data_IF_813358868003
#
_entry.id   IF_813358868003
#
_cell.length_a   1.000
_cell.length_b   1.000
_cell.length_c   1.000
_cell.angle_alpha   90.00
_cell.angle_beta   90.00
_cell.angle_gamma   90.00
#
_symmetry.space_group_name_H-M   'P 1'
#
loop_
_entity.id
_entity.type
_entity.pdbx_description
1 polymer ?
#
# COMPACT_ATOMS: atom_id res chain seq x y z
N UNK A 1 -4.94 -40.12 11.13
CA UNK A 1 -5.28 -39.97 9.56
C UNK A 1 -5.45 -38.59 9.64
N UNK A 2 -4.30 -38.23 8.40
CA UNK A 2 -3.69 -36.80 8.73
C UNK A 2 -4.36 -36.12 7.93
N UNK A 3 -4.31 -34.61 8.11
CA UNK A 3 -5.04 -33.55 7.61
C UNK A 3 -3.78 -33.09 6.05
N UNK A 4 -4.60 -32.97 5.17
CA UNK A 4 -3.38 -32.57 3.67
C UNK A 4 -3.22 -31.01 4.52
N UNK A 5 -1.87 -30.72 4.95
CA UNK A 5 -1.42 -29.52 5.10
C UNK A 5 -1.05 -28.60 3.47
N UNK A 6 -1.62 -27.76 3.36
CA UNK A 6 -1.26 -27.08 2.32
C UNK A 6 -0.20 -25.85 2.72
N UNK A 7 0.89 -27.03 2.24
CA UNK A 7 1.75 -26.34 1.75
C UNK A 7 1.90 -25.13 0.63
N UNK A 8 2.17 -24.01 1.44
CA UNK A 8 2.32 -22.81 0.23
C UNK A 8 4.26 -22.57 0.63
N UNK A 9 4.54 -23.05 -0.75
CA UNK A 9 6.34 -22.54 -0.27
C UNK A 9 6.18 -21.00 -0.45
N UNK A 10 7.41 -20.85 -0.04
CA UNK A 10 7.83 -19.44 0.20
C UNK A 10 8.34 -18.82 -1.02
N UNK A 11 8.01 -18.07 -1.35
CA UNK A 11 8.41 -16.82 -2.36
C UNK A 11 9.34 -17.19 -2.28
N UNK A 12 10.20 -17.77 -3.71
CA UNK A 12 11.39 -17.52 -3.67
C UNK A 12 11.55 -16.16 -4.78
N UNK A 13 12.96 -15.44 -4.32
CA UNK A 13 12.98 -14.39 -5.14
C UNK A 13 13.52 -14.82 -6.68
N UNK A 14 13.37 -15.66 -6.96
CA UNK A 14 14.29 -16.44 -8.35
C UNK A 14 12.95 -17.39 -9.05
N UNK A 15 12.05 -16.47 -9.89
CA UNK A 15 10.94 -17.31 -10.50
C UNK A 15 10.24 -15.96 -10.89
N UNK A 16 9.92 -14.74 -10.63
CA UNK A 16 8.98 -13.90 -11.34
C UNK A 16 10.14 -12.96 -12.39
N UNK A 17 10.18 -13.17 -13.51
CA UNK A 17 11.32 -12.49 -14.16
C UNK A 17 10.39 -11.25 -14.99
N UNK A 18 10.50 -9.89 -14.32
CA UNK A 18 10.12 -8.98 -14.52
C UNK A 18 10.41 -7.89 -13.46
N UNK A 19 11.42 -6.77 -14.10
CA UNK A 19 11.52 -5.96 -12.74
C UNK A 19 10.19 -5.62 -12.02
N UNK A 20 10.38 -4.78 -10.86
CA UNK A 20 9.12 -4.85 -9.90
C UNK A 20 9.05 -3.58 -10.07
N UNK A 21 6.97 -3.89 -10.36
CA UNK A 21 6.35 -2.54 -11.44
C UNK A 21 5.89 -2.93 -13.31
N UNK A 22 6.77 -3.91 -13.63
CA UNK A 22 6.68 -4.18 -14.83
C UNK A 22 4.89 -4.77 -15.01
N UNK A 23 4.50 -4.51 -15.78
CA UNK A 23 2.55 -4.97 -15.62
C UNK A 23 1.63 -3.68 -14.69
N UNK A 24 1.97 -2.76 -14.80
CA UNK A 24 1.20 -1.48 -13.98
C UNK A 24 0.85 -1.04 -15.23
N UNK A 25 -0.13 -0.42 -14.77
CA UNK A 25 -0.54 0.47 -16.46
C UNK A 25 -2.48 0.57 -15.81
N UNK A 26 -2.62 1.98 -16.04
CA UNK A 26 -3.91 2.35 -15.36
C UNK A 26 -4.54 3.43 -16.32
N UNK A 27 -3.44 4.03 -17.00
CA UNK A 27 -4.12 5.55 -17.59
C UNK A 27 -3.40 6.26 -17.29
N UNK A 28 -3.15 6.29 -15.85
CA UNK A 28 -2.49 7.79 -15.28
C UNK A 28 -1.04 7.34 -15.03
N UNK A 29 0.14 7.79 -15.97
CA UNK A 29 1.41 7.91 -15.76
C UNK A 29 1.79 7.97 -14.32
N UNK A 30 1.72 9.16 -13.47
CA UNK A 30 1.81 9.49 -12.45
C UNK A 30 1.47 8.32 -10.98
N UNK A 31 0.75 7.56 -11.35
CA UNK A 31 -0.37 6.93 -10.43
C UNK A 31 0.78 5.53 -10.78
N UNK A 32 1.07 4.89 -11.93
CA UNK A 32 1.84 3.93 -12.35
C UNK A 32 3.34 3.90 -11.73
N UNK A 33 3.48 5.43 -11.64
CA UNK A 33 5.08 5.44 -11.39
C UNK A 33 4.69 5.40 -9.54
N UNK A 34 3.31 6.07 -8.80
CA UNK A 34 3.42 5.61 -7.65
C UNK A 34 2.98 4.16 -6.89
N UNK A 35 2.58 3.24 -7.72
CA UNK A 35 2.79 2.23 -7.76
C UNK A 35 3.71 0.86 -7.87
N UNK A 36 4.68 1.53 -8.42
CA UNK A 36 5.67 0.97 -8.61
C UNK A 36 6.49 0.88 -7.65
N UNK A 37 6.36 2.35 -6.68
CA UNK A 37 7.18 2.09 -5.25
C UNK A 37 6.49 1.61 -4.29
N UNK A 38 5.29 1.50 -4.51
CA UNK A 38 4.77 -0.03 -3.70
C UNK A 38 5.32 -1.25 -3.72
N UNK A 39 5.39 -1.64 -4.72
CA UNK A 39 5.90 -3.19 -5.36
C UNK A 39 7.83 -2.88 -5.20
N UNK A 40 8.30 -1.86 -5.69
CA UNK A 40 10.05 -2.20 -5.44
C UNK A 40 10.11 -1.82 -3.68
N UNK A 41 9.57 -0.92 -3.21
CA UNK A 41 10.00 -0.87 -2.33
C UNK A 41 9.28 -1.58 -0.45
N UNK A 42 7.96 -2.02 -0.77
CA UNK A 42 7.44 -2.82 -0.53
C UNK A 42 8.14 -4.72 -0.10
N UNK A 43 8.58 -4.53 -1.76
CA UNK A 43 8.98 -6.25 -1.88
C UNK A 43 7.82 -7.34 -2.53
N UNK A 44 6.75 -6.53 -2.51
CA UNK A 44 5.79 -7.13 -3.41
C UNK A 44 5.63 -6.93 -4.94
N UNK A 45 5.01 -8.80 -5.28
CA UNK A 45 4.81 -8.67 -6.34
C UNK A 45 3.52 -8.00 -7.03
N UNK A 46 3.57 -6.97 -7.71
CA UNK A 46 2.51 -6.26 -8.15
C UNK A 46 2.23 -5.82 -9.88
N UNK A 47 0.81 -6.71 -9.98
CA UNK A 47 0.42 -6.23 -11.81
C UNK A 47 -0.63 -5.64 -11.62
N UNK A 48 -1.23 -4.03 -11.96
CA UNK A 48 -2.06 -3.83 -12.58
C UNK A 48 -2.27 -2.96 -13.34
N UNK A 49 -3.39 -3.67 -14.08
CA UNK A 49 -4.12 -3.27 -15.17
C UNK A 49 -5.67 -2.65 -15.27
N UNK A 50 -5.53 -1.41 -15.23
CA UNK A 50 -6.84 -0.96 -15.18
C UNK A 50 -7.51 0.15 -16.42
N UNK A 51 -8.41 0.15 -16.34
CA UNK A 51 -9.09 0.84 -18.09
C UNK A 51 -10.62 0.95 -17.16
N UNK A 52 -10.74 2.56 -16.91
CA UNK A 52 -11.34 3.70 -16.98
C UNK A 52 -11.53 4.93 -17.37
N UNK A 53 -13.08 5.71 -17.27
CA UNK A 53 -13.41 6.56 -17.93
C UNK A 53 -12.48 8.37 -17.91
N UNK A 54 -11.20 8.04 -18.15
CA UNK A 54 -10.34 8.89 -18.13
C UNK A 54 -10.73 10.33 -18.83
N UNK A 55 -11.72 10.01 -20.01
CA UNK A 55 -12.16 10.81 -20.76
C UNK A 55 -13.26 12.10 -19.68
N UNK A 56 -13.67 11.36 -18.47
CA UNK A 56 -14.56 12.13 -17.66
C UNK A 56 -13.70 12.79 -16.87
N UNK A 57 -13.14 11.89 -15.70
CA UNK A 57 -11.77 12.30 -14.68
C UNK A 57 -11.45 11.18 -14.45
N UNK A 58 -10.32 10.98 -13.77
CA UNK A 58 -9.34 10.39 -12.87
C UNK A 58 -9.64 9.40 -11.57
N UNK A 59 -10.44 10.27 -10.73
CA UNK A 59 -11.60 9.72 -9.84
C UNK A 59 -11.73 8.61 -9.10
N UNK A 60 -12.69 7.91 -10.48
CA UNK A 60 -12.97 6.34 -10.38
C UNK A 60 -12.16 5.45 -10.49
N UNK A 61 -11.38 5.91 -11.38
CA UNK A 61 -10.18 4.64 -11.76
C UNK A 61 -9.13 4.71 -10.58
N UNK A 62 -8.25 6.03 -9.83
CA UNK A 62 -8.03 5.81 -8.95
C UNK A 62 -8.56 5.39 -7.67
N UNK A 63 -9.98 5.73 -7.40
CA UNK A 63 -10.34 4.66 -6.54
C UNK A 63 -10.86 3.36 -6.49
N UNK A 64 -11.24 2.65 -7.41
CA UNK A 64 -11.18 1.95 -8.01
C UNK A 64 -9.92 0.84 -8.09
N UNK A 65 -8.56 1.68 -8.18
CA UNK A 65 -7.13 0.94 -7.71
C UNK A 65 -6.90 0.68 -7.15
N UNK A 66 -7.38 1.55 -6.00
CA UNK A 66 -6.81 2.00 -4.26
C UNK A 66 -8.15 0.84 -3.88
N UNK A 67 -9.46 0.61 -4.00
CA UNK A 67 -10.08 -0.10 -3.30
C UNK A 67 -9.73 -2.00 -3.70
N UNK A 68 -9.38 -2.57 -5.20
CA UNK A 68 -8.91 -3.14 -5.26
C UNK A 68 -7.55 -3.64 -4.86
N UNK A 69 -6.87 -2.95 -4.61
CA UNK A 69 -6.03 -3.34 -3.60
C UNK A 69 -5.41 -2.99 -2.60
N UNK A 70 -6.55 -2.87 -1.81
CA UNK A 70 -6.96 -2.98 -0.37
C UNK A 70 -7.15 -4.11 0.02
N UNK A 71 -8.73 -5.14 -1.21
CA UNK A 71 -9.34 -5.62 -1.07
C UNK A 71 -7.73 -7.25 -1.24
N UNK A 72 -7.09 -6.66 -2.27
CA UNK A 72 -6.25 -8.26 -2.41
C UNK A 72 -4.89 -8.13 -1.27
N UNK A 73 -4.46 -6.98 -0.09
CA UNK A 73 -4.03 -6.73 0.75
C UNK A 73 -4.78 -7.68 1.74
N UNK A 74 -6.45 -7.47 2.12
CA UNK A 74 -6.71 -7.50 3.32
C UNK A 74 -6.79 -9.64 2.84
N UNK A 75 -7.08 -10.02 1.38
CA UNK A 75 -6.83 -11.40 1.05
C UNK A 75 -5.53 -12.43 1.19
N UNK A 76 -5.27 -11.32 0.95
CA UNK A 76 -3.58 -11.77 1.20
C UNK A 76 -2.65 -12.04 2.47
N UNK A 77 -3.28 -11.12 3.64
CA UNK A 77 -2.73 -11.39 4.91
C UNK A 77 -3.80 -12.73 5.62
N UNK A 78 -5.10 -13.16 4.95
CA UNK A 78 -5.62 -14.27 5.71
C UNK A 78 -6.09 -14.06 6.94
N UNK A 79 -5.63 -14.94 7.76
CA UNK A 79 -5.99 -15.23 8.90
C UNK A 79 -5.23 -13.37 10.32
N UNK A 80 -4.30 -13.51 9.33
CA UNK A 80 -2.92 -12.24 9.80
C UNK A 80 -2.68 -12.94 10.69
N UNK A 81 -2.04 -14.16 11.27
CA UNK A 81 -1.43 -14.92 11.69
C UNK A 81 0.01 -14.63 11.57
N UNK A 82 1.03 -14.86 12.44
CA UNK A 82 2.35 -14.58 12.40
C UNK A 82 2.72 -13.14 11.61
N UNK A 83 2.36 -12.14 11.33
CA UNK A 83 2.46 -10.59 10.71
C UNK A 83 3.24 -10.18 11.69
N UNK A 84 3.78 -9.18 11.77
CA UNK A 84 4.38 -7.90 12.56
C UNK A 84 3.39 -7.37 12.66
N UNK A 85 2.07 -6.69 12.04
CA UNK A 85 1.15 -6.28 11.98
C UNK A 85 1.23 -4.55 11.70
N UNK A 86 2.35 -4.17 12.31
CA UNK A 86 2.57 -2.36 12.37
C UNK A 86 3.71 -2.00 11.14
N UNK A 87 4.13 -0.60 11.01
CA UNK A 87 4.73 -0.21 10.35
C UNK A 87 4.98 1.41 10.15
N UNK A 88 6.00 1.88 9.83
CA UNK A 88 6.41 3.46 10.34
C UNK A 88 6.98 4.25 8.88
N UNK A 89 7.86 5.02 9.24
CA UNK A 89 8.32 6.36 8.50
C UNK A 89 9.94 6.19 7.44
N UNK A 90 10.09 7.66 6.59
CA UNK A 90 11.33 7.49 5.81
C UNK A 90 11.07 9.18 5.85
N UNK A 91 12.39 9.45 5.34
CA UNK A 91 12.91 10.79 4.77
C UNK A 91 12.53 10.70 3.08
N UNK A 92 12.74 11.50 2.40
CA UNK A 92 12.96 11.91 0.88
C UNK A 92 13.40 13.12 0.30
N UNK A 93 14.60 13.14 0.53
CA UNK A 93 15.26 14.77 -0.17
C UNK A 93 14.87 15.58 0.64
N UNK A 94 13.73 16.75 0.47
CA UNK A 94 13.73 17.84 1.03
C UNK A 94 12.20 17.58 1.90
N UNK A 95 11.87 16.18 1.68
CA UNK A 95 10.92 15.64 2.02
C UNK A 95 10.93 14.33 3.29
N UNK A 96 9.90 14.20 4.38
CA UNK A 96 9.53 13.42 5.55
C UNK A 96 7.94 12.78 4.85
N UNK A 97 7.86 11.80 4.96
CA UNK A 97 6.73 10.64 5.38
C UNK A 97 6.93 10.01 6.62
N UNK A 98 5.67 10.06 7.41
CA UNK A 98 5.50 9.22 8.65
C UNK A 98 3.83 8.53 8.17
N UNK A 99 4.25 7.35 8.42
CA UNK A 99 3.21 6.02 7.86
C UNK A 99 3.05 5.28 8.91
N UNK A 100 2.11 5.48 9.62
CA UNK A 100 1.69 4.08 10.94
C UNK A 100 0.36 3.78 10.48
N UNK A 101 0.84 2.44 10.25
CA UNK A 101 -0.40 1.06 9.94
C UNK A 101 -0.37 0.14 10.55
N UNK A 102 -1.51 -0.03 11.26
CA UNK A 102 -2.16 -1.38 12.04
C UNK A 102 -3.31 -2.50 11.13
N UNK A 103 -2.83 -2.98 10.75
CA UNK A 103 -3.94 -4.67 10.23
C UNK A 103 -5.04 -4.84 11.40
N UNK A 104 -5.16 -4.46 12.42
CA UNK A 104 -6.14 -4.88 13.57
C UNK A 104 -7.65 -4.83 13.32
N UNK A 105 -7.93 -4.60 12.16
CA UNK A 105 -9.14 -4.74 11.66
C UNK A 105 -10.20 -4.08 11.67
N UNK A 106 -9.98 -2.85 12.55
CA UNK A 106 -10.35 -1.50 12.71
C UNK A 106 -10.14 -0.68 11.56
N UNK A 107 -11.08 0.38 10.79
CA UNK A 107 -10.84 1.26 9.88
C UNK A 107 -10.84 2.19 10.69
N UNK A 108 -9.71 3.16 10.75
CA UNK A 108 -9.95 4.46 10.94
C UNK A 108 -8.34 4.88 10.24
N UNK A 109 -8.73 6.35 9.38
CA UNK A 109 -8.28 6.97 8.64
C UNK A 109 -7.96 8.42 9.17
N UNK A 110 -6.07 8.75 9.16
CA UNK A 110 -5.91 10.43 9.36
C UNK A 110 -4.97 10.79 8.44
N UNK A 111 -5.09 11.86 7.75
CA UNK A 111 -4.27 12.78 6.95
C UNK A 111 -3.90 13.89 7.09
N UNK A 112 -2.78 14.29 7.38
CA UNK A 112 -1.64 15.44 7.55
C UNK A 112 -0.59 15.65 6.37
N UNK A 113 -1.48 15.59 5.53
CA UNK A 113 -0.36 16.36 4.19
C UNK A 113 -0.65 17.05 3.15
N UNK A 114 -0.26 18.59 3.52
CA UNK A 114 -1.43 19.51 2.27
C UNK A 114 0.13 19.68 1.01
N UNK A 115 -0.63 19.89 -0.19
CA UNK A 115 0.07 20.13 -1.27
C UNK A 115 -0.42 21.33 -1.52
N UNK A 116 0.80 22.11 -2.44
CA UNK A 116 0.71 23.31 -3.32
C UNK A 116 0.23 23.61 -4.60
N UNK A 117 0.63 22.38 -5.45
CA UNK A 117 0.16 22.31 -6.60
C UNK A 117 -1.01 21.53 -6.77
N UNK A 118 -2.05 22.16 -7.75
CA UNK A 118 -3.59 21.16 -8.09
C UNK A 118 -3.13 19.90 -8.55
N UNK A 119 -2.32 19.48 -9.53
CA UNK A 119 -1.79 18.33 -9.80
C UNK A 119 -0.24 18.24 -9.83
N UNK A 120 0.17 16.64 -9.71
CA UNK A 120 1.34 16.12 -9.22
C UNK A 120 1.52 15.11 -10.85
N UNK A 121 2.42 15.41 -11.99
CA UNK A 121 1.79 14.41 -12.99
C UNK A 121 0.77 14.84 -13.95
N UNK A 122 -0.02 13.89 -13.71
CA UNK A 122 -1.37 13.68 -14.65
C UNK A 122 -2.59 13.56 -13.52
N UNK A 123 -1.88 13.27 -12.09
CA UNK A 123 -2.98 13.34 -10.87
C UNK A 123 -3.42 14.53 -10.23
N UNK A 124 -4.47 14.78 -9.73
CA UNK A 124 -4.43 15.69 -9.09
C UNK A 124 -4.69 15.45 -7.50
N UNK A 125 -3.65 16.66 -6.91
CA UNK A 125 -3.26 16.20 -5.44
C UNK A 125 -4.26 15.66 -4.23
N UNK A 126 -5.48 16.10 -4.67
CA UNK A 126 -6.54 15.92 -3.76
C UNK A 126 -6.63 14.24 -4.08
N UNK A 127 -6.92 13.83 -4.87
CA UNK A 127 -6.72 12.03 -4.94
C UNK A 127 -5.94 11.40 -4.08
N UNK A 128 -4.38 11.81 -4.04
CA UNK A 128 -3.85 11.23 -2.65
C UNK A 128 -4.23 10.75 -1.76
N UNK A 129 -4.89 12.00 -0.96
CA UNK A 129 -5.78 11.47 0.32
C UNK A 129 -7.04 10.41 -0.10
N UNK A 130 -7.56 10.37 -1.04
CA UNK A 130 -8.77 10.09 -1.36
C UNK A 130 -8.45 8.02 -1.71
N UNK A 131 -7.03 8.40 -2.37
CA UNK A 131 -6.56 6.78 -3.00
C UNK A 131 -6.57 5.97 -1.52
N UNK A 132 -5.65 6.33 -0.85
CA UNK A 132 -5.06 5.81 0.48
C UNK A 132 -6.24 5.74 1.50
N UNK A 133 -7.09 6.88 1.48
CA UNK A 133 -8.86 6.59 2.21
C UNK A 133 -9.17 4.83 1.91
N UNK A 134 -9.54 5.24 0.65
CA UNK A 134 -10.13 4.00 -0.05
C UNK A 134 -9.39 2.33 -0.04
N UNK A 135 -8.12 2.87 0.17
CA UNK A 135 -7.38 1.65 0.17
C UNK A 135 -7.51 0.99 1.90
N UNK A 136 -7.51 2.29 2.63
CA UNK A 136 -7.35 1.70 4.35
C UNK A 136 -8.51 1.29 4.46
N UNK A 137 -9.91 1.94 4.43
CA UNK A 137 -11.26 0.99 3.90
C UNK A 137 -11.63 -0.40 3.71
N UNK A 138 -10.69 -0.78 2.57
CA UNK A 138 -10.81 -1.87 1.73
C UNK A 138 -10.01 -3.12 2.33
N UNK A 139 -8.48 -2.55 2.81
CA UNK A 139 -7.74 -3.51 3.17
C UNK A 139 -8.11 -3.37 4.87
N UNK A 140 -9.16 -2.75 5.25
CA UNK A 140 -9.49 -2.91 6.59
C UNK A 140 -8.58 -3.08 7.85
N UNK A 141 -7.68 -1.74 8.00
CA UNK A 141 -6.60 -1.34 8.53
C UNK A 141 -6.91 -0.03 9.24
N UNK A 142 -6.40 0.11 10.03
CA UNK A 142 -5.90 1.88 10.59
C UNK A 142 -4.85 2.51 9.89
N UNK A 143 -4.86 3.48 9.41
CA UNK A 143 -3.89 4.12 8.56
C UNK A 143 -3.72 5.65 8.83
N UNK A 144 -2.35 5.95 9.35
CA UNK A 144 -2.54 7.18 9.81
C UNK A 144 -1.00 7.73 8.85
N UNK A 145 -1.24 9.42 7.83
CA UNK A 145 0.02 10.02 6.80
C UNK A 145 -0.13 11.14 7.26
N UNK A 146 1.50 11.41 7.39
CA UNK A 146 1.52 12.58 7.78
C UNK A 146 3.16 12.87 6.93
N UNK A 147 3.12 14.31 6.38
CA UNK A 147 3.99 14.31 5.23
C UNK A 147 4.31 15.72 5.15
N UNK A 148 5.36 16.49 5.43
CA UNK A 148 6.23 17.68 5.30
C UNK A 148 7.07 17.46 4.06
N UNK A 149 6.93 18.93 3.56
CA UNK A 149 8.25 19.41 2.23
C UNK A 149 8.02 20.29 2.04
N UNK A 150 8.62 20.81 1.07
CA UNK A 150 8.45 21.98 0.01
C UNK A 150 7.94 21.15 -1.32
N UNK A 151 8.57 20.28 -2.13
CA UNK A 151 8.46 19.92 -3.55
C UNK A 151 7.12 18.49 -2.95
N UNK A 152 6.31 19.00 -3.97
CA UNK A 152 5.11 18.18 -3.86
C UNK A 152 5.38 16.30 -4.46
N UNK A 153 5.96 16.64 -5.47
CA UNK A 153 6.09 15.20 -6.33
C UNK A 153 7.12 14.47 -5.32
N UNK A 154 8.09 15.45 -4.56
CA UNK A 154 9.12 14.61 -3.98
C UNK A 154 7.77 13.85 -2.48
N UNK A 155 7.25 15.03 -1.99
CA UNK A 155 6.47 14.58 -1.30
C UNK A 155 5.03 13.56 -1.14
N UNK A 156 4.91 13.58 -2.30
CA UNK A 156 3.69 12.54 -3.24
C UNK A 156 4.54 11.04 -2.81
N UNK A 157 5.61 10.99 -3.36
CA UNK A 157 6.64 9.78 -3.36
C UNK A 157 6.85 9.29 -2.02
N UNK A 158 7.47 10.23 -1.34
CA UNK A 158 7.92 9.66 0.20
C UNK A 158 6.87 9.38 0.80
N UNK A 159 5.23 9.79 0.61
CA UNK A 159 3.93 9.26 1.44
C UNK A 159 3.77 7.68 0.71
N UNK A 160 3.93 7.06 -0.53
CA UNK A 160 4.38 6.07 -1.02
C UNK A 160 4.93 5.01 -0.81
N UNK A 161 6.10 5.66 -0.59
CA UNK A 161 7.74 4.73 -0.22
C UNK A 161 7.44 4.67 1.11
N UNK A 162 7.32 5.26 1.81
CA UNK A 162 6.62 5.29 3.89
C UNK A 162 5.56 4.06 3.85
N UNK A 163 4.93 4.06 3.02
CA UNK A 163 3.70 3.43 3.16
C UNK A 163 4.15 1.77 2.69
N UNK A 164 4.74 1.80 1.74
CA UNK A 164 5.29 0.49 0.97
C UNK A 164 6.57 -0.40 1.81
N UNK A 165 7.01 0.60 2.78
CA UNK A 165 7.74 -0.07 3.35
C UNK A 165 7.56 -0.21 4.89
N UNK A 166 6.24 0.64 5.37
CA UNK A 166 5.58 0.34 6.30
C UNK A 166 4.65 -1.27 6.34
N UNK A 167 3.55 -1.10 4.96
CA UNK A 167 3.71 -2.90 4.58
C UNK A 167 4.22 -4.01 4.32
N UNK A 168 5.36 -3.73 4.35
CA UNK A 168 6.56 -4.62 4.13
C UNK A 168 6.81 -4.94 5.69
N UNK A 169 7.16 -4.09 6.35
CA UNK A 169 7.20 -3.83 7.92
C UNK A 169 5.82 -5.03 8.64
N UNK A 170 4.93 -4.31 8.11
CA UNK A 170 3.55 -4.95 8.72
C UNK A 170 3.75 -6.40 8.63
N UNK A 171 3.63 -6.60 6.86
CA UNK A 171 3.32 -8.09 6.40
C UNK A 171 4.41 -9.39 6.60
N UNK A 172 5.58 -8.74 7.39
CA UNK A 172 6.84 -9.63 7.78
C UNK A 172 6.55 -10.73 8.80
N UNK A 173 6.43 -12.14 8.47
CA UNK A 173 6.56 -13.20 9.56
C UNK A 173 7.17 -13.01 10.81
N UNK A 174 6.57 -12.85 11.41
CA UNK A 174 8.30 -13.15 12.88
C UNK A 174 8.46 -15.10 13.30
N UNK A 175 9.81 -14.70 13.43
CA UNK A 175 10.53 -15.93 13.37
C UNK A 175 9.88 -17.13 14.92
N UNK A 176 9.11 -16.14 15.25
CA UNK A 176 8.63 -16.66 16.57
C UNK A 176 6.90 -17.45 16.32
N UNK A 177 6.51 -18.06 15.54
CA UNK A 177 5.29 -18.61 15.17
C UNK A 177 4.10 -18.14 14.56
N UNK A 178 3.10 -18.90 14.61
CA UNK A 178 1.79 -18.19 13.78
C UNK A 178 0.64 -17.53 15.00
N UNK A 179 1.51 -17.13 16.01
CA UNK A 179 0.01 -16.94 16.26
C UNK A 179 -0.02 -15.36 16.05
N UNK A 180 -1.59 -15.33 16.63
CA UNK A 180 -2.39 -13.59 15.78
C UNK A 180 -1.58 -13.01 17.31
N UNK A 181 -1.01 -11.95 16.40
CA UNK A 181 -0.81 -10.38 16.99
C UNK A 181 -1.53 -9.61 17.76
N UNK A 182 -2.09 -9.77 18.41
CA UNK A 182 -3.44 -9.78 19.45
C UNK A 182 -3.81 -9.99 20.87
N UNK A 183 -3.64 -9.72 21.80
CA UNK A 183 -3.41 -10.26 23.61
C UNK A 183 -5.09 -10.79 23.68
N UNK A 184 -6.00 -10.63 22.78
CA UNK A 184 -7.67 -10.62 23.12
C UNK A 184 -7.54 -12.31 21.90
N UNK A 185 -6.61 -12.20 21.12
CA UNK A 185 -6.51 -13.54 19.99
C UNK A 185 -7.59 -13.58 19.12
N UNK A 186 -8.03 -12.07 18.29
CA UNK A 186 -8.66 -11.88 17.51
C UNK A 186 -7.88 -10.55 16.63
N UNK A 187 -8.05 -10.46 15.75
CA UNK A 187 -8.03 -9.11 14.96
C UNK A 187 -9.25 -8.70 14.12
#
# INVERSE_FOLDING_TARGET
>A
PGTPGTDIPPCSPAGCGGAPGDGISTGLRFLDHMLAQIAHHGGVSLTVEAHGDLDIDEHHTMEDVAIVLGKAIDRALGSKAGIGRYGFALPMDDCRALVLLDFGGRIDFEWDAEFRRERVGDVPTEMFRHFFHSLCCAARCNLQIAAKGDNDHHKAEAIFKAFARALRMAVARSGFGYDIPSSKGVL
#
